data_IF_542311294127
#
_entry.id   IF_542311294127
#
_cell.length_a   1.000
_cell.length_b   1.000
_cell.length_c   1.000
_cell.angle_alpha   90.00
_cell.angle_beta   90.00
_cell.angle_gamma   90.00
#
_symmetry.space_group_name_H-M   'P 1'
#
loop_
_entity.id
_entity.type
_entity.pdbx_description
1 polymer ?
#
# COMPACT_ATOMS: atom_id res chain seq x y z
N UNK A 1 22.87 6.60 16.80
CA UNK A 1 21.52 7.16 16.87
C UNK A 1 21.05 5.40 16.72
N UNK A 2 19.75 5.32 17.39
CA UNK A 2 19.24 4.05 17.54
C UNK A 2 18.41 3.74 17.29
N UNK A 3 18.23 2.53 16.49
CA UNK A 3 17.08 2.11 15.39
C UNK A 3 15.70 1.67 16.57
N UNK A 4 14.76 2.03 16.29
CA UNK A 4 13.57 1.44 16.75
C UNK A 4 13.04 0.65 16.44
N UNK A 5 12.40 -0.04 16.67
CA UNK A 5 11.74 -1.38 15.81
C UNK A 5 10.42 -1.01 14.86
N UNK A 6 9.88 0.16 15.07
CA UNK A 6 9.68 0.47 13.88
C UNK A 6 9.79 0.81 12.55
N UNK A 7 11.50 1.38 12.73
CA UNK A 7 12.06 1.82 11.53
C UNK A 7 12.56 0.34 10.99
N UNK A 8 12.91 -0.33 11.99
CA UNK A 8 13.03 -2.03 11.60
C UNK A 8 12.00 -2.47 10.70
N UNK A 9 11.15 -2.83 11.11
CA UNK A 9 9.77 -2.98 10.47
C UNK A 9 9.52 -2.32 9.10
N UNK A 10 9.49 -1.28 9.33
CA UNK A 10 9.56 -0.33 7.60
C UNK A 10 10.86 -1.09 6.77
N UNK A 11 11.81 -1.13 7.32
CA UNK A 11 13.18 -1.35 6.57
C UNK A 11 13.10 -2.85 6.10
N UNK A 12 12.14 -3.71 6.46
CA UNK A 12 11.58 -5.15 6.24
C UNK A 12 10.92 -5.18 5.40
N UNK A 13 9.71 -4.20 5.50
CA UNK A 13 8.77 -4.13 4.64
C UNK A 13 9.06 -4.02 3.07
N UNK A 14 10.31 -2.46 3.48
CA UNK A 14 10.58 -2.20 2.11
C UNK A 14 11.78 -2.93 1.49
N UNK A 15 12.26 -3.81 1.92
CA UNK A 15 13.23 -5.35 1.33
C UNK A 15 14.60 -4.52 1.86
N UNK A 16 14.78 -3.90 2.57
CA UNK A 16 16.20 -2.88 2.55
C UNK A 16 16.78 -4.04 4.01
N UNK A 17 16.05 -4.50 5.05
CA UNK A 17 16.79 -5.50 6.07
C UNK A 17 15.70 -6.72 5.93
N UNK A 18 16.42 -7.98 6.66
CA UNK A 18 16.19 -9.48 6.22
C UNK A 18 14.82 -9.47 7.14
N UNK A 19 14.13 -10.77 6.43
CA UNK A 19 13.30 -11.19 7.76
C UNK A 19 13.58 -13.09 7.70
N UNK A 20 13.25 -13.49 8.99
CA UNK A 20 13.40 -13.05 10.47
C UNK A 20 14.45 -12.25 10.95
N UNK A 21 14.27 -11.13 11.49
CA UNK A 21 15.06 -10.34 12.32
C UNK A 21 14.47 -10.37 14.42
N UNK A 22 15.83 -10.69 15.26
CA UNK A 22 15.57 -10.19 15.91
C UNK A 22 15.79 -8.62 16.69
N UNK A 23 14.62 -7.88 17.26
CA UNK A 23 14.88 -6.61 17.91
C UNK A 23 14.55 -7.08 19.33
N UNK A 24 15.59 -6.93 20.26
CA UNK A 24 15.58 -7.13 21.67
C UNK A 24 15.05 -8.16 22.27
N UNK A 25 13.95 -8.55 22.82
CA UNK A 25 13.29 -9.36 22.88
C UNK A 25 11.87 -10.30 22.35
N UNK A 26 12.11 -9.87 20.90
CA UNK A 26 11.11 -10.26 20.03
C UNK A 26 11.84 -10.28 18.62
N UNK A 27 11.53 -11.31 17.82
CA UNK A 27 11.22 -11.20 16.33
C UNK A 27 10.58 -10.52 15.34
N UNK A 28 10.72 -9.52 14.54
CA UNK A 28 10.22 -9.39 13.53
C UNK A 28 10.36 -9.78 12.43
N UNK A 29 8.97 -10.38 11.98
CA UNK A 29 8.95 -11.58 11.21
C UNK A 29 7.80 -11.20 10.13
N UNK A 30 8.09 -10.82 8.77
CA UNK A 30 7.12 -10.54 7.42
C UNK A 30 6.35 -11.80 6.94
N UNK A 31 5.07 -11.66 7.54
CA UNK A 31 4.00 -12.59 7.10
C UNK A 31 3.17 -11.86 6.15
N UNK A 32 2.53 -12.95 5.26
CA UNK A 32 1.56 -12.76 4.18
C UNK A 32 0.18 -13.36 5.16
N UNK A 33 -0.60 -11.75 5.16
CA UNK A 33 -1.62 -12.28 5.94
C UNK A 33 -3.22 -12.41 4.70
N UNK A 34 -3.03 -11.81 3.65
CA UNK A 34 -3.81 -12.13 2.45
C UNK A 34 -3.53 -12.18 1.02
N UNK A 35 -3.94 -12.79 0.16
CA UNK A 35 -4.06 -12.50 -1.69
C UNK A 35 -5.09 -11.92 -2.05
N UNK A 36 -5.13 -11.34 -3.08
CA UNK A 36 -6.60 -11.19 -3.91
C UNK A 36 -6.29 -12.12 -5.19
N UNK A 37 -7.75 -11.81 -6.09
CA UNK A 37 -8.36 -12.93 -7.02
C UNK A 37 -8.25 -14.82 -6.56
N UNK A 38 -8.15 -15.34 -7.35
CA UNK A 38 -8.04 -16.80 -7.38
C UNK A 38 -7.06 -17.06 -6.61
N UNK A 39 -7.57 -18.35 -5.90
CA UNK A 39 -6.86 -19.22 -5.14
C UNK A 39 -7.45 -20.70 -4.91
N UNK A 40 -7.17 -21.82 -4.62
CA UNK A 40 -7.18 -23.11 -4.15
C UNK A 40 -7.06 -23.62 -2.78
N UNK A 41 -8.62 -23.93 -2.21
CA UNK A 41 -8.40 -24.47 -0.75
C UNK A 41 -7.96 -25.98 -0.73
N UNK A 42 -6.84 -26.11 -0.65
CA UNK A 42 -7.22 -27.58 -1.07
C UNK A 42 -7.61 -28.94 0.18
N UNK A 43 -7.50 -28.53 1.31
CA UNK A 43 -7.93 -28.64 2.52
C UNK A 43 -9.69 -28.93 2.85
N UNK A 44 -10.31 -27.65 1.73
CA UNK A 44 -11.66 -27.92 1.42
C UNK A 44 -12.53 -27.79 0.11
N UNK A 45 -11.19 -28.49 -0.59
CA UNK A 45 -11.53 -28.88 -1.88
C UNK A 45 -12.49 -27.28 -2.82
N UNK A 46 -11.85 -26.52 -2.27
CA UNK A 46 -12.84 -24.91 -3.02
C UNK A 46 -11.77 -24.29 -3.82
N UNK A 47 -12.36 -23.82 -4.63
CA UNK A 47 -11.81 -22.17 -5.29
C UNK A 47 -12.49 -21.06 -4.37
N UNK A 48 -11.68 -20.16 -4.67
CA UNK A 48 -11.82 -18.94 -3.62
C UNK A 48 -11.62 -17.35 -4.43
N UNK A 49 -12.81 -16.95 -4.74
CA UNK A 49 -12.27 -15.71 -5.60
C UNK A 49 -12.10 -14.38 -4.20
N UNK A 50 -11.17 -13.65 -4.47
CA UNK A 50 -11.91 -12.12 -3.46
C UNK A 50 -10.89 -11.08 -4.47
N UNK A 51 -12.47 -9.99 -4.48
CA UNK A 51 -12.30 -8.69 -4.58
C UNK A 51 -10.93 -8.14 -4.24
N UNK A 52 -9.69 -7.53 -5.14
CA UNK A 52 -9.33 -6.66 -4.60
C UNK A 52 -9.48 -5.04 -3.79
N UNK A 53 -10.68 -5.00 -4.74
CA UNK A 53 -11.23 -3.37 -3.87
C UNK A 53 -11.45 -3.43 -2.44
N UNK A 54 -11.78 -4.83 -1.69
CA UNK A 54 -12.55 -5.26 -0.41
C UNK A 54 -11.03 -5.47 0.44
N UNK A 55 -10.03 -5.68 -0.35
CA UNK A 55 -8.67 -6.49 0.49
C UNK A 55 -7.66 -5.41 0.80
N UNK A 56 -7.41 -4.70 -0.68
CA UNK A 56 -6.09 -3.69 -1.22
C UNK A 56 -6.49 -2.21 -0.79
N UNK A 57 -6.86 -2.00 0.51
CA UNK A 57 -7.36 -1.03 1.01
C UNK A 57 -7.16 -0.41 2.48
N UNK A 58 -6.78 0.74 2.29
CA UNK A 58 -6.34 1.17 3.98
C UNK A 58 -7.69 1.10 5.38
N UNK A 59 -8.54 0.70 4.64
CA UNK A 59 -9.83 0.06 5.98
C UNK A 59 -9.63 -1.20 5.98
N UNK A 60 -8.95 -1.92 5.28
CA UNK A 60 -8.59 -3.28 5.70
C UNK A 60 -7.08 -3.51 6.00
N UNK A 61 -6.34 -2.56 5.94
CA UNK A 61 -4.67 -2.40 6.85
C UNK A 61 -5.37 -2.23 7.74
N UNK A 62 -6.01 -1.10 7.99
CA UNK A 62 -6.47 -0.71 9.67
C UNK A 62 -7.29 -1.69 10.68
N UNK A 63 -7.92 -2.97 10.24
CA UNK A 63 -8.52 -3.78 10.50
C UNK A 63 -7.41 -4.93 10.81
N UNK A 64 -6.06 -5.03 9.93
CA UNK A 64 -5.08 -5.36 10.32
C UNK A 64 -4.18 -5.75 11.79
N UNK A 65 -3.88 -4.38 11.89
CA UNK A 65 -3.47 -3.48 13.35
C UNK A 65 -3.73 -4.74 14.75
N UNK A 66 -2.79 -4.94 15.12
CA UNK A 66 -2.80 -5.96 16.47
C UNK A 66 -3.47 -7.33 15.89
N UNK A 67 -4.02 -7.62 14.92
CA UNK A 67 -4.27 -9.05 14.98
C UNK A 67 -3.59 -10.14 15.54
N UNK A 68 -3.95 -11.01 16.32
CA UNK A 68 -3.19 -12.26 16.74
C UNK A 68 -2.22 -12.94 15.91
N UNK A 69 -1.30 -13.30 16.33
CA UNK A 69 -0.65 -14.23 15.31
C UNK A 69 -0.52 -15.25 16.61
N UNK A 70 -0.63 -16.78 15.76
CA UNK A 70 -1.08 -18.26 16.39
C UNK A 70 -0.50 -19.58 16.41
N UNK A 71 0.18 -19.59 16.96
CA UNK A 71 0.61 -21.23 16.19
C UNK A 71 -0.85 -22.21 16.03
N UNK A 72 -0.60 -22.75 15.17
CA UNK A 72 -1.67 -23.61 14.71
C UNK A 72 -3.37 -23.12 14.44
N UNK A 73 -4.12 -23.45 14.18
CA UNK A 73 -5.47 -23.11 13.87
C UNK A 73 -6.20 -23.74 15.04
N UNK A 74 -6.97 -23.71 15.63
CA UNK A 74 -8.22 -23.94 16.83
C UNK A 74 -9.02 -25.25 16.11
N UNK A 75 -9.47 -26.14 16.47
CA UNK A 75 -10.54 -26.53 15.87
C UNK A 75 -11.86 -25.92 15.30
N UNK A 76 -12.27 -24.69 16.03
CA UNK A 76 -13.45 -24.53 15.70
C UNK A 76 -13.44 -22.86 14.76
N UNK A 77 -12.04 -22.60 14.23
CA UNK A 77 -11.45 -21.90 13.53
C UNK A 77 -11.76 -20.05 13.69
N UNK A 78 -12.89 -19.92 15.18
CA UNK A 78 -12.52 -18.88 15.69
C UNK A 78 -11.50 -19.07 16.69
N UNK A 79 -10.99 -17.85 17.34
CA UNK A 79 -10.61 -18.13 18.60
C UNK A 79 -11.07 -17.75 19.98
N UNK A 80 -10.99 -18.78 20.92
CA UNK A 80 -11.92 -18.69 22.03
C UNK A 80 -10.61 -17.79 23.53
N UNK A 81 -10.70 -17.76 24.36
CA UNK A 81 -10.06 -16.99 25.32
C UNK A 81 -8.76 -18.59 25.71
N UNK A 82 -9.16 -19.72 25.54
CA UNK A 82 -8.43 -20.65 26.02
C UNK A 82 -7.51 -21.07 24.91
N UNK A 83 -8.27 -21.06 23.39
CA UNK A 83 -7.25 -21.19 22.09
C UNK A 83 -5.94 -20.18 22.18
N UNK A 84 -6.80 -18.80 22.38
CA UNK A 84 -5.78 -17.39 22.52
C UNK A 84 -4.55 -17.58 23.77
N UNK A 85 -5.33 -18.00 24.74
CA UNK A 85 -3.90 -17.91 25.97
C UNK A 85 -3.09 -19.44 25.47
N UNK A 86 -3.44 -20.53 25.63
CA UNK A 86 -2.53 -21.66 24.56
C UNK A 86 -1.79 -21.28 23.62
N UNK A 87 -2.45 -20.68 22.38
CA UNK A 87 -1.66 -20.93 20.62
C UNK A 87 -1.25 -19.40 20.73
N UNK A 88 -1.43 -17.76 21.51
CA UNK A 88 -0.84 -16.80 21.18
C UNK A 88 0.81 -16.93 20.85
N UNK A 89 1.49 -16.18 19.97
CA UNK A 89 2.58 -16.40 20.23
C UNK A 89 3.26 -14.93 19.74
N UNK A 90 2.37 -14.19 18.80
CA UNK A 90 2.80 -12.41 18.31
C UNK A 90 1.69 -11.64 18.21
N UNK A 91 1.53 -10.35 17.61
CA UNK A 91 1.06 -9.93 16.97
C UNK A 91 1.32 -9.23 16.02
N UNK A 92 0.67 -8.64 15.28
CA UNK A 92 0.93 -7.78 13.81
C UNK A 92 1.09 -6.67 14.17
N UNK A 93 1.95 -5.52 13.62
CA UNK A 93 2.66 -4.37 13.91
C UNK A 93 2.67 -3.67 12.77
N UNK A 94 2.86 -3.93 11.58
CA UNK A 94 2.77 -3.03 10.65
C UNK A 94 2.07 -3.67 9.05
N UNK A 95 1.13 -3.88 9.01
CA UNK A 95 0.18 -4.36 7.61
C UNK A 95 0.78 -3.28 6.84
N UNK A 96 0.54 -3.67 5.32
CA UNK A 96 0.98 -3.18 4.23
C UNK A 96 0.39 -3.90 3.11
N UNK A 97 -0.01 -3.16 1.66
CA UNK A 97 0.08 -3.97 0.71
C UNK A 97 1.19 -4.15 -0.52
N UNK A 98 1.80 -5.14 -0.89
CA UNK A 98 2.78 -5.88 -1.87
C UNK A 98 2.14 -6.03 -2.80
N UNK A 99 1.94 -5.57 -4.01
CA UNK A 99 1.58 -5.88 -5.35
C UNK A 99 0.07 -6.58 -5.16
N UNK A 100 -0.24 -7.83 -5.24
CA UNK A 100 -2.00 -8.25 -5.50
C UNK A 100 -2.36 -8.49 -3.98
N UNK A 101 -1.44 -8.51 -2.77
CA UNK A 101 -1.22 -9.42 -1.30
C UNK A 101 -1.83 -8.07 -0.57
N UNK A 102 -1.60 -8.83 0.57
CA UNK A 102 -1.49 -7.56 2.14
C UNK A 102 -0.94 -8.73 2.98
N UNK A 103 1.00 -8.22 3.07
CA UNK A 103 1.40 -8.65 3.68
C UNK A 103 1.82 -7.45 5.32
N UNK A 104 1.92 -8.12 6.28
CA UNK A 104 2.66 -7.52 7.98
C UNK A 104 3.96 -7.66 8.71
N UNK A 105 4.45 -6.95 8.88
CA UNK A 105 6.00 -7.17 10.02
C UNK A 105 5.09 -7.25 10.92
N UNK A 106 5.52 -8.57 11.90
CA UNK A 106 4.13 -8.89 13.12
C UNK A 106 5.53 -8.93 14.03
N UNK A 107 5.32 -9.00 15.11
CA UNK A 107 6.29 -9.02 16.73
C UNK A 107 5.77 -10.77 17.22
N UNK A 108 6.70 -11.38 16.87
CA UNK A 108 7.04 -13.02 17.18
C UNK A 108 8.03 -12.90 18.54
N UNK A 109 7.29 -13.41 19.66
CA UNK A 109 8.28 -13.74 21.08
C UNK A 109 8.94 -15.19 21.41
N UNK A 110 7.64 -15.79 20.54
CA UNK A 110 8.51 -17.35 20.53
C UNK A 110 9.19 -18.19 19.38
N UNK A 111 10.46 -18.29 20.42
CA UNK A 111 11.71 -18.87 19.56
C UNK A 111 11.68 -20.28 18.97
N UNK A 112 11.17 -21.03 19.60
CA UNK A 112 10.74 -22.51 19.30
C UNK A 112 9.97 -22.49 17.63
N UNK A 113 9.29 -21.51 17.64
CA UNK A 113 8.37 -20.95 16.32
C UNK A 113 8.81 -20.53 15.07
N UNK A 114 9.97 -19.69 15.42
CA UNK A 114 10.83 -18.72 14.65
C UNK A 114 12.00 -19.81 14.21
N UNK A 115 12.49 -20.27 15.09
CA UNK A 115 13.57 -21.78 14.35
C UNK A 115 12.88 -22.58 13.07
N UNK A 116 11.49 -22.60 13.75
CA UNK A 116 10.36 -23.76 12.50
C UNK A 116 10.28 -22.64 11.26
N UNK A 117 10.54 -21.49 11.81
CA UNK A 117 10.18 -20.33 10.25
C UNK A 117 11.52 -20.54 9.47
N UNK A 118 12.35 -20.35 10.43
CA UNK A 118 13.98 -20.34 9.65
C UNK A 118 14.08 -22.08 8.79
N UNK A 119 13.50 -22.57 8.94
CA UNK A 119 13.80 -24.00 8.30
C UNK A 119 12.62 -23.80 6.84
N UNK A 120 11.93 -23.14 7.09
CA UNK A 120 11.34 -22.84 5.91
C UNK A 120 9.99 -24.03 5.55
N UNK A 121 9.87 -24.31 7.18
CA UNK A 121 8.58 -25.64 7.12
C UNK A 121 7.02 -24.95 7.56
N UNK A 122 7.11 -23.70 7.91
CA UNK A 122 5.72 -23.31 8.29
C UNK A 122 5.16 -21.88 7.51
N UNK A 123 3.93 -22.31 7.46
CA UNK A 123 3.10 -21.15 6.43
C UNK A 123 1.90 -20.29 7.20
N UNK A 124 1.46 -19.15 6.41
CA UNK A 124 0.74 -18.42 7.01
C UNK A 124 -0.75 -19.10 6.38
N UNK A 125 -1.82 -19.03 7.51
CA UNK A 125 -3.52 -18.66 6.97
C UNK A 125 -4.08 -18.20 7.84
N UNK A 126 -4.66 -16.90 7.74
CA UNK A 126 -5.78 -16.22 7.60
C UNK A 126 -7.14 -16.65 8.29
N UNK A 127 -7.47 -16.47 9.50
CA UNK A 127 -9.12 -16.80 9.70
C UNK A 127 -9.91 -15.62 9.70
N UNK A 128 -10.63 -15.48 8.62
CA UNK A 128 -11.92 -14.69 8.17
C UNK A 128 -13.09 -14.95 8.70
N UNK A 129 -13.82 -14.26 9.05
CA UNK A 129 -15.35 -14.58 9.56
C UNK A 129 -16.14 -13.68 8.43
N UNK A 130 -17.31 -14.36 7.97
CA UNK A 130 -18.35 -13.26 7.10
C UNK A 130 -19.48 -13.91 8.00
N UNK A 131 -20.38 -12.87 7.45
CA UNK A 131 -22.30 -12.88 8.36
C UNK A 131 -22.67 -12.69 6.88
N UNK A 132 -24.02 -12.78 7.04
CA UNK A 132 -25.23 -12.99 6.59
C UNK A 132 -25.46 -11.07 5.60
N UNK A 133 -24.95 -10.02 6.10
CA UNK A 133 -24.42 -8.71 5.39
C UNK A 133 -22.69 -8.86 4.62
N UNK A 134 -22.36 -9.95 5.04
CA UNK A 134 -20.83 -9.97 3.91
C UNK A 134 -21.13 -9.72 2.36
N UNK A 135 -22.04 -9.93 1.90
CA UNK A 135 -22.51 -10.40 0.46
C UNK A 135 -21.49 -12.02 -0.42
N UNK A 136 -21.22 -12.71 0.38
CA UNK A 136 -20.59 -13.84 0.10
C UNK A 136 -21.40 -14.76 -0.93
N UNK A 137 -20.83 -15.10 -2.04
CA UNK A 137 -21.74 -15.97 -3.14
C UNK A 137 -20.79 -17.36 -3.52
N UNK A 138 -21.77 -18.25 -3.17
CA UNK A 138 -21.39 -20.42 -3.15
C UNK A 138 -22.15 -20.42 -4.34
N UNK A 139 -21.14 -21.26 -4.91
CA UNK A 139 -21.40 -21.99 -5.89
C UNK A 139 -20.91 -23.56 -6.08
N UNK A 140 -21.70 -24.53 -5.59
CA UNK A 140 -21.45 -25.31 -5.93
C UNK A 140 -21.68 -26.47 -7.62
N UNK A 141 -19.73 -26.91 -7.70
CA UNK A 141 -19.66 -27.58 -8.98
C UNK A 141 -19.73 -28.85 -8.65
N UNK A 142 -20.11 -29.86 -8.51
CA UNK A 142 -19.92 -31.20 -8.27
C UNK A 142 -19.42 -31.66 -6.49
N UNK A 143 -18.38 -32.19 -7.11
CA UNK A 143 -17.34 -31.84 -5.53
C UNK A 143 -16.63 -31.03 -5.10
N UNK A 144 -16.68 -29.99 -5.94
CA UNK A 144 -15.91 -28.40 -5.62
C UNK A 144 -16.60 -27.45 -5.42
N UNK A 145 -16.41 -26.22 -4.27
CA UNK A 145 -16.76 -25.39 -3.94
C UNK A 145 -15.97 -24.25 -4.65
N UNK A 146 -16.89 -23.05 -5.08
CA UNK A 146 -16.48 -22.04 -5.38
C UNK A 146 -16.80 -20.76 -4.51
N UNK A 147 -16.54 -19.99 -4.11
CA UNK A 147 -16.57 -19.46 -3.04
C UNK A 147 -16.16 -17.64 -3.54
N UNK A 148 -16.94 -16.98 -4.09
CA UNK A 148 -16.55 -15.36 -3.53
C UNK A 148 -16.74 -14.95 -2.78
N UNK A 149 -15.45 -14.31 -2.20
CA UNK A 149 -15.80 -13.25 -0.36
C UNK A 149 -16.24 -12.36 -0.94
N UNK A 150 -17.23 -12.16 0.22
CA UNK A 150 -17.77 -10.69 0.16
C UNK A 150 -16.90 -9.68 1.42
N UNK A 151 -17.77 -8.69 2.07
CA UNK A 151 -16.55 -7.83 2.87
C UNK A 151 -16.22 -8.82 4.00
N UNK A 152 -15.32 -9.19 4.39
CA UNK A 152 -15.10 -9.60 6.23
C UNK A 152 -15.85 -8.79 7.06
N UNK A 153 -16.47 -9.58 7.56
CA UNK A 153 -16.92 -9.53 9.07
C UNK A 153 -15.95 -9.20 10.11
N UNK A 154 -15.06 -10.24 10.28
CA UNK A 154 -14.15 -10.57 11.03
C UNK A 154 -12.86 -10.89 10.81
N UNK A 155 -11.79 -10.19 10.97
CA UNK A 155 -10.62 -10.80 11.02
C UNK A 155 -10.16 -11.39 12.26
N UNK A 156 -9.96 -12.50 12.57
CA UNK A 156 -9.77 -13.24 13.87
C UNK A 156 -8.35 -13.57 14.29
N UNK A 157 -7.75 -14.17 13.43
CA UNK A 157 -5.99 -14.39 13.58
C UNK A 157 -5.80 -14.01 12.54
N UNK A 158 -3.91 -14.97 12.10
CA UNK A 158 -3.23 -15.20 11.47
C UNK A 158 -2.80 -16.23 12.27
N UNK A 159 -2.64 -17.97 11.94
CA UNK A 159 -2.52 -19.23 12.39
C UNK A 159 -0.88 -19.21 11.75
N UNK A 160 0.25 -19.45 12.64
CA UNK A 160 1.46 -20.08 11.47
C UNK A 160 1.11 -21.57 11.88
N UNK A 161 0.99 -22.12 10.50
CA UNK A 161 0.88 -23.78 10.68
C UNK A 161 1.96 -24.10 10.23
N UNK A 162 2.37 -25.22 11.17
CA UNK A 162 3.66 -25.84 11.70
C UNK A 162 3.95 -26.95 10.77
N UNK A 163 4.77 -27.66 10.97
CA UNK A 163 4.99 -28.86 9.74
C UNK A 163 4.02 -30.38 10.55
N UNK A 164 3.96 -30.30 11.84
CA UNK A 164 3.68 -30.86 12.38
C UNK A 164 2.07 -30.90 12.33
N UNK A 165 1.88 -29.81 11.94
CA UNK A 165 0.05 -29.71 11.59
C UNK A 165 0.11 -29.58 9.96
N UNK A 166 0.68 -29.95 9.44
CA UNK A 166 0.66 -30.49 7.96
C UNK A 166 1.34 -29.69 7.20
N UNK A 167 1.91 -28.10 7.43
CA UNK A 167 2.35 -27.44 6.92
C UNK A 167 1.86 -26.74 5.54
N UNK A 168 0.68 -26.92 5.01
CA UNK A 168 0.05 -26.48 3.88
C UNK A 168 -0.50 -25.39 4.32
N UNK A 169 -0.11 -24.12 4.32
CA UNK A 169 -1.25 -22.94 4.68
C UNK A 169 -1.84 -22.91 3.37
N UNK A 170 -2.75 -21.59 3.14
CA UNK A 170 -3.66 -21.33 2.07
C UNK A 170 -3.09 -20.91 1.42
N UNK A 171 -1.51 -20.61 1.11
CA UNK A 171 -0.65 -19.86 0.39
C UNK A 171 0.15 -21.13 -0.69
N UNK A 172 0.10 -22.13 -0.64
CA UNK A 172 1.07 -23.11 -0.49
C UNK A 172 0.62 -23.72 -2.20
N UNK A 173 0.40 -22.95 -3.08
CA UNK A 173 0.66 -23.46 -4.23
C UNK A 173 1.33 -24.17 -5.00
N UNK A 174 1.72 -25.31 -5.29
CA UNK A 174 2.81 -26.40 -5.56
C UNK A 174 3.54 -26.97 -4.66
N UNK A 175 2.87 -27.27 -3.26
CA UNK A 175 3.34 -27.59 -1.66
C UNK A 175 4.55 -26.49 -1.33
N UNK A 176 4.75 -25.27 -1.71
CA UNK A 176 5.61 -24.33 -1.96
C UNK A 176 5.60 -23.48 -0.82
N UNK A 177 6.37 -23.59 0.54
CA UNK A 177 5.57 -23.28 1.72
C UNK A 177 6.05 -20.86 1.79
N UNK A 178 4.37 -20.19 1.07
CA UNK A 178 4.91 -18.86 0.66
C UNK A 178 4.02 -18.29 1.80
N UNK A 179 3.57 -18.77 2.71
CA UNK A 179 3.38 -17.61 3.94
C UNK A 179 3.85 -16.61 4.91
N UNK A 180 5.33 -16.86 4.79
CA UNK A 180 6.41 -16.31 5.54
C UNK A 180 7.71 -16.02 4.64
N UNK A 181 7.88 -14.78 4.67
CA UNK A 181 9.41 -14.16 4.26
C UNK A 181 10.67 -14.92 5.08
N UNK A 182 11.50 -15.35 4.63
CA UNK A 182 12.78 -15.78 4.64
C UNK A 182 14.21 -15.71 4.07
N UNK A 183 14.08 -14.19 4.53
CA UNK A 183 15.26 -13.76 3.71
C UNK A 183 16.65 -13.35 4.71
N UNK A 184 16.51 -14.06 5.74
CA UNK A 184 17.49 -14.48 7.02
C UNK A 184 17.66 -15.33 7.04
N UNK A 185 18.60 -16.37 6.24
CA UNK A 185 19.43 -17.91 6.21
C UNK A 185 20.71 -18.07 7.37
N UNK A 186 20.67 -16.87 7.88
CA UNK A 186 22.53 -16.92 8.96
C UNK A 186 21.61 -17.10 10.24
N UNK A 187 22.77 -16.80 11.33
CA UNK A 187 21.85 -16.41 12.93
C UNK A 187 20.84 -15.10 13.00
N UNK A 188 20.01 -16.28 13.75
CA UNK A 188 18.79 -15.14 13.95
C UNK A 188 19.16 -14.52 15.25
N UNK A 189 19.91 -14.99 16.36
CA UNK A 189 20.45 -14.36 17.09
C UNK A 189 21.78 -13.65 16.91
N UNK A 190 21.98 -12.13 15.70
CA UNK A 190 23.27 -11.33 15.67
C UNK A 190 22.85 -10.47 16.31
N UNK A 191 24.11 -9.68 16.71
CA UNK A 191 24.88 -8.65 17.46
C UNK A 191 24.49 -7.23 17.13
N UNK A 192 24.86 -6.58 17.97
CA UNK A 192 24.78 -4.99 17.83
C UNK A 192 25.64 -4.84 16.53
N UNK A 193 26.52 -5.03 16.08
CA UNK A 193 27.27 -5.27 14.86
C UNK A 193 26.79 -5.04 13.57
N UNK A 194 25.91 -6.41 13.66
CA UNK A 194 24.71 -5.73 12.78
C UNK A 194 24.06 -5.14 11.94
N UNK A 195 23.25 -4.48 13.25
CA UNK A 195 22.68 -3.50 13.72
C UNK A 195 22.79 -1.91 13.19
N UNK A 196 24.10 -2.02 13.51
CA UNK A 196 25.14 -0.67 13.49
C UNK A 196 25.65 -0.94 11.70
N UNK A 197 25.96 -1.99 11.13
CA UNK A 197 26.14 -2.00 9.94
C UNK A 197 24.94 -1.80 8.66
N UNK A 198 23.69 -2.26 9.30
CA UNK A 198 22.19 -1.76 8.61
C UNK A 198 21.83 -0.30 9.00
N UNK A 199 22.04 0.28 9.89
CA UNK A 199 22.22 1.78 10.31
C UNK A 199 23.46 2.41 9.74
N UNK A 200 24.57 1.94 9.53
CA UNK A 200 25.66 2.71 8.65
C UNK A 200 25.59 2.67 7.51
N UNK A 201 25.00 1.54 6.96
CA UNK A 201 24.24 1.40 5.15
C UNK A 201 23.39 2.93 4.81
N UNK A 202 22.18 2.84 5.76
CA UNK A 202 21.63 4.24 5.62
C UNK A 202 22.17 5.27 6.16
N UNK A 203 22.90 5.70 6.98
CA UNK A 203 23.55 6.61 7.10
C UNK A 203 24.25 7.17 5.37
N UNK A 204 24.88 5.85 4.78
CA UNK A 204 25.79 5.86 3.75
C UNK A 204 24.54 6.20 2.76
N UNK A 205 23.68 5.80 2.64
CA UNK A 205 22.47 5.72 1.37
C UNK A 205 21.46 7.25 1.63
N UNK A 206 21.37 7.90 3.04
CA UNK A 206 20.39 9.00 3.43
C UNK A 206 21.52 10.47 3.18
N UNK A 207 23.05 9.97 3.32
CA UNK A 207 23.72 11.48 3.02
C UNK A 207 24.12 11.67 1.90
N UNK A 208 23.73 10.79 0.35
CA UNK A 208 23.69 11.20 -0.68
C UNK A 208 22.98 12.36 -0.88
N UNK A 209 22.01 13.44 -0.32
CA UNK A 209 21.81 14.06 -0.73
C UNK A 209 21.04 15.02 0.87
N UNK A 210 21.09 16.57 0.61
CA UNK A 210 20.52 17.52 1.67
C UNK A 210 21.83 17.99 2.81
N UNK A 211 22.44 18.37 2.10
CA UNK A 211 24.04 18.73 3.14
C UNK A 211 23.23 20.44 3.78
N UNK A 212 21.88 20.72 4.82
CA UNK A 212 21.89 22.14 4.68
C UNK A 212 20.99 21.92 6.43
N UNK A 213 20.56 20.46 6.88
CA UNK A 213 20.08 20.41 8.37
C UNK A 213 21.13 20.53 9.21
N UNK A 214 22.35 19.73 9.38
CA UNK A 214 23.13 19.59 9.92
C UNK A 214 24.07 20.66 11.40
N UNK A 215 24.04 21.68 10.70
CA UNK A 215 24.64 22.87 11.67
C UNK A 215 23.57 23.48 13.17
N UNK A 216 22.28 23.09 12.59
CA UNK A 216 20.95 23.57 13.60
C UNK A 216 21.16 22.60 14.52
N UNK A 217 21.72 21.34 14.17
CA UNK A 217 21.64 20.71 15.28
C UNK A 217 22.90 20.10 16.62
N UNK A 218 23.89 20.05 15.49
CA UNK A 218 24.77 21.03 16.61
C UNK A 218 25.02 21.67 17.41
N UNK A 219 24.32 22.79 16.83
CA UNK A 219 24.60 24.40 17.86
C UNK A 219 23.34 23.76 18.95
N UNK A 220 22.89 22.99 18.97
CA UNK A 220 21.79 22.78 20.40
C UNK A 220 22.86 21.46 20.94
N UNK A 221 23.57 20.82 20.66
CA UNK A 221 24.03 19.95 21.26
C UNK A 221 25.39 20.70 22.22
N UNK A 222 25.87 21.09 21.64
CA UNK A 222 26.98 22.45 22.40
C UNK A 222 26.62 23.01 23.32
N UNK A 223 25.51 24.01 23.11
CA UNK A 223 24.52 24.15 24.09
C UNK A 223 23.87 23.81 25.53
N UNK A 224 23.82 22.45 25.29
CA UNK A 224 23.37 21.38 25.86
C UNK A 224 24.67 21.03 27.33
N UNK A 225 25.89 20.59 26.42
CA UNK A 225 27.26 20.87 27.36
C UNK A 225 27.78 21.57 27.98
N UNK A 226 27.44 22.88 27.49
CA UNK A 226 28.12 24.15 28.55
C UNK A 226 27.29 24.47 30.16
N UNK A 227 25.66 23.91 29.62
CA UNK A 227 24.92 23.81 30.82
C UNK A 227 25.11 23.02 32.12
N UNK A 228 26.19 22.46 32.02
CA UNK A 228 25.88 21.34 33.20
C UNK A 228 27.04 21.36 33.62
N UNK A 229 28.30 22.50 33.23
CA UNK A 229 29.52 22.51 34.02
C UNK A 229 30.11 23.18 34.92
N UNK A 230 29.00 24.47 35.25
CA UNK A 230 28.72 25.47 35.94
C UNK A 230 28.02 25.43 37.28
N UNK A 231 27.86 24.29 37.72
CA UNK A 231 27.24 23.86 39.29
C UNK A 231 28.42 22.64 39.89
N UNK A 232 29.49 22.52 39.99
CA UNK A 232 30.10 22.08 41.69
C UNK A 232 31.47 23.33 41.90
N UNK A 233 31.56 22.88 43.18
CA UNK A 233 32.50 24.01 43.87
C UNK A 233 32.51 25.54 44.05
N UNK A 234 31.56 25.94 45.22
CA UNK A 234 31.28 27.02 45.90
C UNK A 234 31.56 26.68 47.56
N UNK A 235 32.43 26.55 47.90
CA UNK A 235 32.82 26.45 49.68
C UNK A 235 34.09 25.57 49.59
N UNK A 236 34.98 26.03 50.81
CA UNK A 236 35.07 26.95 51.92
C UNK A 236 36.35 27.81 52.41
N UNK A 237 36.34 28.82 52.64
CA UNK A 237 37.55 29.02 53.57
C UNK A 237 36.93 30.85 54.54
N UNK A 238 38.16 30.42 55.21
CA UNK A 238 37.27 31.37 56.26
C UNK A 238 37.41 32.42 56.89
N UNK A 239 36.42 33.55 57.79
CA UNK A 239 36.64 34.22 58.75
C UNK A 239 38.18 34.23 59.12
N UNK A 240 38.55 35.93 59.56
CA UNK A 240 38.12 36.75 60.80
C UNK A 240 39.24 37.95 60.66
N UNK A 241 39.31 38.84 61.48
CA UNK A 241 38.10 39.74 62.93
C UNK A 241 38.56 41.05 62.61
N UNK A 242 37.46 41.80 63.65
CA UNK A 242 38.07 42.69 64.56
C UNK A 242 38.69 43.96 63.38
N UNK A 243 38.01 45.60 63.76
CA UNK A 243 37.65 46.53 64.93
C UNK A 243 39.27 47.53 65.16
N UNK A 244 38.89 48.42 65.49
CA UNK A 244 38.09 49.39 65.50
C UNK A 244 39.02 51.11 65.26
N UNK A 245 38.30 52.08 65.08
CA UNK A 245 38.28 53.09 65.70
C UNK A 245 38.50 54.14 64.13
N UNK A 246 37.11 54.99 64.17
CA UNK A 246 36.69 56.17 64.70
C UNK A 246 37.21 57.29 64.69
N UNK A 247 36.98 58.07 63.72
CA UNK A 247 36.54 59.26 63.57
C UNK A 247 35.86 60.25 61.97
N UNK A 248 35.29 61.15 61.51
CA UNK A 248 35.10 61.78 60.51
C UNK A 248 33.91 60.86 59.57
N UNK A 249 32.79 60.83 60.55
CA UNK A 249 31.54 61.62 60.30
C UNK A 249 31.51 63.43 60.33
N UNK A 250 31.34 63.63 59.03
CA UNK A 250 30.12 64.53 58.95
C UNK A 250 30.18 64.87 57.64
N UNK A 251 30.43 64.76 56.61
CA UNK A 251 30.68 64.84 55.60
C UNK A 251 30.81 64.34 54.06
N UNK A 252 30.10 63.21 53.92
CA UNK A 252 29.47 62.42 53.15
C UNK A 252 28.35 61.32 52.68
N UNK A 253 27.48 61.61 53.60
CA UNK A 253 25.93 61.56 53.47
C UNK A 253 25.03 61.95 52.66
N UNK A 254 25.59 62.76 51.69
CA UNK A 254 24.53 63.54 50.72
C UNK A 254 24.89 62.40 49.09
N UNK A 255 26.22 62.39 48.89
CA UNK A 255 26.44 62.19 47.45
C UNK A 255 25.96 60.55 47.16
N UNK A 256 26.77 59.78 48.50
CA UNK A 256 26.39 58.05 48.51
C UNK A 256 24.79 57.43 47.84
N UNK A 257 23.89 58.52 48.33
CA UNK A 257 22.58 57.97 48.21
C UNK A 257 22.02 58.28 46.58
N UNK A 258 22.34 59.82 46.45
CA UNK A 258 22.55 60.18 44.87
C UNK A 258 22.88 59.22 43.74
N UNK A 259 24.30 58.71 44.21
CA UNK A 259 24.69 57.68 43.01
C UNK A 259 23.99 56.38 42.96
N UNK A 260 23.59 55.51 44.24
CA UNK A 260 22.79 54.38 43.91
C UNK A 260 21.70 54.53 44.06
N UNK A 261 20.93 55.75 43.91
CA UNK A 261 19.62 55.84 43.42
C UNK A 261 19.58 55.74 41.85
N UNK A 262 20.60 56.54 41.06
CA UNK A 262 20.81 56.37 39.56
C UNK A 262 20.53 55.18 39.12
N UNK A 263 21.77 54.54 39.60
CA UNK A 263 22.31 52.74 39.44
C UNK A 263 20.91 52.08 39.05
N UNK A 264 20.22 52.07 40.14
CA UNK A 264 18.99 51.35 40.61
C UNK A 264 18.12 52.01 39.35
N UNK A 265 17.67 53.40 38.98
CA UNK A 265 17.10 53.47 37.84
C UNK A 265 17.66 53.21 36.63
N UNK A 266 18.97 53.40 36.26
CA UNK A 266 19.64 52.62 34.56
C UNK A 266 19.80 51.36 35.12
N UNK A 267 19.61 50.61 35.60
CA UNK A 267 19.27 49.17 35.58
C UNK A 267 17.98 48.68 35.49
N UNK A 268 16.37 49.30 36.14
CA UNK A 268 15.29 49.08 35.91
C UNK A 268 15.19 49.52 34.61
N UNK A 269 15.93 50.77 33.97
CA UNK A 269 15.39 51.03 32.27
C UNK A 269 16.25 50.30 31.44
N UNK A 270 17.12 49.64 31.48
CA UNK A 270 17.84 48.33 30.75
C UNK A 270 17.42 47.42 31.09
N UNK A 271 16.84 46.51 32.03
CA UNK A 271 15.94 45.51 32.05
C UNK A 271 14.68 45.79 31.04
N UNK A 272 13.96 46.84 31.32
CA UNK A 272 12.55 46.56 30.30
C UNK A 272 13.04 47.16 29.15
N UNK A 273 14.08 47.53 28.26
CA UNK A 273 14.36 47.46 27.17
C UNK A 273 14.82 46.62 26.96
N UNK A 274 15.70 45.77 27.67
CA UNK A 274 15.77 43.96 27.19
C UNK A 274 14.54 43.36 26.93
N UNK A 275 13.32 43.31 28.30
CA UNK A 275 12.59 42.59 28.23
C UNK A 275 11.67 43.01 26.60
N UNK A 276 11.78 44.04 26.49
CA UNK A 276 10.84 44.28 24.95
C UNK A 276 11.68 44.11 24.23
N UNK A 277 12.60 44.08 23.66
CA UNK A 277 14.10 43.52 22.27
C UNK A 277 13.33 41.95 22.23
N UNK A 278 13.53 41.11 23.56
CA UNK A 278 13.08 39.88 23.64
C UNK A 278 11.51 39.30 22.99
N UNK A 279 10.56 40.20 23.25
CA UNK A 279 9.59 40.41 23.26
C UNK A 279 8.74 40.86 21.16
N UNK A 280 9.82 41.56 20.99
CA UNK A 280 9.00 41.50 19.60
C UNK A 280 10.28 40.83 18.52
N UNK A 281 11.14 40.51 19.10
CA UNK A 281 12.03 38.91 18.34
C UNK A 281 11.30 37.78 18.30
N UNK A 282 10.95 37.83 19.48
CA UNK A 282 10.15 36.07 19.76
C UNK A 282 8.71 36.44 18.76
N UNK A 283 8.02 37.87 18.49
CA UNK A 283 7.12 37.84 17.85
C UNK A 283 7.29 38.12 16.55
N UNK A 284 8.25 38.41 15.64
CA UNK A 284 8.81 38.05 14.74
C UNK A 284 9.13 36.68 13.71
N UNK A 285 9.95 35.83 14.99
CA UNK A 285 10.43 34.67 14.72
C UNK A 285 9.01 33.86 14.82
N UNK A 286 7.99 33.95 15.54
CA UNK A 286 6.61 33.33 15.56
C UNK A 286 5.92 33.66 14.52
N UNK A 287 6.14 34.96 13.64
CA UNK A 287 5.40 34.95 12.39
C UNK A 287 5.96 34.07 11.30
N UNK A 288 7.25 34.52 11.15
CA UNK A 288 8.34 33.38 10.36
C UNK A 288 7.90 32.16 10.74
N UNK A 289 7.43 31.68 11.96
CA UNK A 289 7.30 30.11 12.00
C UNK A 289 5.76 29.84 11.11
N UNK A 290 5.13 30.56 11.47
CA UNK A 290 3.10 30.47 11.06
C UNK A 290 3.30 30.49 9.43
N UNK A 291 4.01 31.62 9.12
CA UNK A 291 3.70 31.57 7.32
C UNK A 291 4.54 30.65 6.61
N UNK A 292 6.12 29.61 7.12
CA UNK A 292 6.80 28.79 6.48
C UNK A 292 5.57 27.61 6.68
N UNK A 293 5.05 27.43 7.95
CA UNK A 293 3.95 26.38 7.79
C UNK A 293 2.55 26.28 6.95
N UNK A 294 2.80 27.61 6.82
CA UNK A 294 1.42 27.93 5.70
C UNK A 294 1.80 27.78 4.39
N UNK A 295 2.94 28.11 3.80
CA UNK A 295 3.61 27.68 2.49
C UNK A 295 3.64 26.28 2.35
N UNK A 296 4.27 25.69 3.60
CA UNK A 296 4.25 23.81 3.46
C UNK A 296 3.10 23.23 3.53
N UNK A 297 1.82 23.74 4.11
CA UNK A 297 0.43 23.10 3.83
C UNK A 297 0.52 22.86 3.15
N UNK A 298 0.31 24.38 2.11
CA UNK A 298 0.15 24.98 0.77
C UNK A 298 0.40 23.99 -0.62
N UNK A 299 1.97 24.12 -0.43
CA UNK A 299 2.87 22.63 -0.90
C UNK A 299 1.93 21.46 -1.36
N UNK A 300 1.74 21.40 0.37
CA UNK A 300 1.19 19.44 -0.08
C UNK A 300 -0.31 19.19 -0.53
N UNK A 301 -1.01 20.56 -0.24
CA UNK A 301 -2.10 20.43 -1.25
C UNK A 301 -2.03 20.38 -2.75
N UNK A 302 -1.50 21.51 -2.90
CA UNK A 302 -1.12 21.47 -4.38
C UNK A 302 -0.70 19.96 -4.94
N UNK A 303 0.47 19.46 -4.06
CA UNK A 303 0.98 17.94 -4.79
C UNK A 303 0.01 17.00 -4.23
N UNK A 304 -0.72 17.00 -3.25
CA UNK A 304 -2.09 15.98 -3.07
C UNK A 304 -3.22 16.13 -4.19
N UNK A 305 -3.45 17.24 -4.56
CA UNK A 305 -4.06 17.28 -5.74
C UNK A 305 -3.63 16.82 -7.10
N UNK A 306 -2.37 17.37 -7.07
CA UNK A 306 -1.95 16.46 -8.20
C UNK A 306 -1.87 15.31 -8.36
N UNK A 307 -1.32 14.80 -7.58
CA UNK A 307 -1.23 13.13 -7.24
C UNK A 307 -2.37 12.59 -7.51
N UNK A 308 -3.51 12.66 -7.15
CA UNK A 308 -5.07 12.82 -7.36
C UNK A 308 -5.26 12.71 -8.81
N UNK A 309 -5.28 14.44 -9.03
CA UNK A 309 -5.14 14.48 -10.83
C UNK A 309 -4.56 13.03 -11.93
N UNK A 310 -3.21 12.36 -11.28
CA UNK A 310 -2.64 11.68 -11.93
C UNK A 310 -3.16 10.26 -11.86
N UNK A 311 -3.60 10.11 -11.08
CA UNK A 311 -4.44 9.18 -10.74
C UNK A 311 -5.86 9.00 -11.26
N UNK A 312 -6.39 9.63 -11.16
CA UNK A 312 -8.09 9.79 -11.89
C UNK A 312 -7.75 9.78 -13.21
N UNK A 313 -6.53 10.26 -13.92
CA UNK A 313 -6.23 9.78 -15.46
C UNK A 313 -5.45 8.92 -16.13
N UNK A 314 -4.99 8.15 -14.83
CA UNK A 314 -4.45 6.63 -14.92
C UNK A 314 -5.75 5.97 -15.22
N UNK A 315 -6.74 6.02 -14.62
CA UNK A 315 -7.53 5.09 -13.83
C UNK A 315 -8.63 5.18 -15.45
N UNK A 316 -8.64 6.55 -15.72
CA UNK A 316 -9.46 7.27 -16.77
C UNK A 316 -8.82 6.25 -18.12
N UNK A 317 -7.52 6.01 -18.60
CA UNK A 317 -6.65 4.81 -19.41
C UNK A 317 -6.75 3.86 -19.26
N UNK A 318 -6.85 3.42 -18.36
CA UNK A 318 -7.29 1.83 -17.96
C UNK A 318 -8.10 1.72 -18.72
N UNK A 319 -9.45 2.38 -17.91
CA UNK A 319 -10.76 1.44 -18.73
C UNK A 319 -11.10 2.04 -19.57
N UNK A 320 -10.37 2.66 -20.40
CA UNK A 320 -10.72 3.17 -21.85
C UNK A 320 -9.87 2.10 -22.94
N UNK A 321 -8.57 1.83 -22.65
CA UNK A 321 -7.43 1.01 -23.14
C UNK A 321 -8.57 -0.28 -22.94
N UNK A 322 -8.67 -0.84 -21.89
CA UNK A 322 -9.81 -1.91 -21.81
C UNK A 322 -10.67 -2.23 -22.83
N UNK A 323 -11.73 -1.10 -22.86
CA UNK A 323 -12.91 -1.17 -23.82
C UNK A 323 -12.27 -0.86 -25.04
N UNK A 324 -11.55 -0.21 -25.45
CA UNK A 324 -10.68 -0.27 -26.83
C UNK A 324 -10.51 -1.13 -27.29
N UNK A 325 -9.45 -2.19 -26.72
CA UNK A 325 -8.40 -3.58 -26.42
C UNK A 325 -9.93 -4.63 -27.00
N UNK A 326 -10.87 -4.52 -26.35
CA UNK A 326 -12.17 -5.09 -26.65
C UNK A 326 -12.64 -5.26 -27.86
N UNK A 327 -12.42 -4.11 -28.54
CA UNK A 327 -13.03 -3.33 -29.76
C UNK A 327 -11.90 -3.65 -30.59
N UNK A 328 -10.56 -4.19 -30.52
CA UNK A 328 -9.74 -4.80 -31.59
C UNK A 328 -9.29 -3.20 -32.16
N UNK A 329 -9.55 -2.15 -30.83
CA UNK A 329 -8.64 -0.76 -31.33
C UNK A 329 -7.54 -0.47 -30.30
N UNK A 330 -6.34 0.94 -30.45
CA UNK A 330 -6.32 1.32 -29.18
C UNK A 330 -6.73 2.86 -28.79
N UNK A 331 -6.63 2.98 -27.67
CA UNK A 331 -7.80 4.13 -27.08
C UNK A 331 -6.66 5.25 -27.11
N UNK A 332 -7.33 6.60 -27.98
CA UNK A 332 -7.01 7.47 -28.07
C UNK A 332 -6.01 8.12 -26.65
N UNK A 333 -4.86 8.26 -26.99
CA UNK A 333 -3.59 9.43 -25.93
C UNK A 333 -4.50 10.52 -25.28
N UNK A 334 -4.53 10.93 -24.04
CA UNK A 334 -4.54 12.17 -23.10
C UNK A 334 -3.90 12.86 -23.82
N UNK A 335 -4.00 14.57 -24.10
CA UNK A 335 -3.27 15.58 -24.34
C UNK A 335 -2.76 16.16 -23.36
N UNK A 336 -1.80 16.90 -23.56
CA UNK A 336 -1.31 17.82 -22.41
C UNK A 336 -2.43 18.63 -21.68
N UNK A 337 -2.13 18.55 -20.42
CA UNK A 337 -3.16 19.27 -19.58
C UNK A 337 -4.60 19.05 -19.86
N UNK A 338 -5.15 18.15 -19.97
CA UNK A 338 -6.02 17.19 -20.59
C UNK A 338 -6.65 16.95 -19.04
N UNK A 339 -7.90 17.29 -18.64
CA UNK A 339 -8.57 16.60 -17.12
C UNK A 339 -9.13 15.51 -17.58
N UNK A 340 -9.24 14.16 -16.26
CA UNK A 340 -9.45 13.48 -16.45
C UNK A 340 -11.26 12.99 -16.80
N UNK A 341 -11.51 14.17 -16.27
CA UNK A 341 -13.19 13.78 -16.77
C UNK A 341 -13.74 14.39 -18.57
N UNK A 342 -12.75 15.31 -18.93
CA UNK A 342 -13.06 15.14 -20.33
C UNK A 342 -11.85 14.42 -21.29
N UNK A 343 -10.61 13.80 -21.26
CA UNK A 343 -10.52 12.78 -21.33
C UNK A 343 -11.47 11.68 -21.96
N UNK A 344 -12.20 11.02 -20.68
CA UNK A 344 -13.51 10.48 -20.54
C UNK A 344 -14.34 10.91 -21.52
N UNK A 345 -15.19 11.69 -21.65
CA UNK A 345 -16.16 12.18 -22.45
C UNK A 345 -15.53 11.86 -23.83
N UNK A 346 -14.06 12.61 -24.46
CA UNK A 346 -13.36 12.56 -25.94
C UNK A 346 -13.32 11.19 -26.32
N UNK A 347 -12.98 10.04 -25.19
CA UNK A 347 -12.43 8.90 -25.92
C UNK A 347 -13.71 7.91 -25.11
N UNK A 348 -15.29 8.40 -25.07
CA UNK A 348 -16.64 7.71 -25.29
C UNK A 348 -17.30 8.34 -26.27
N UNK A 349 -16.97 9.58 -26.89
CA UNK A 349 -17.51 10.05 -28.38
C UNK A 349 -17.17 9.19 -29.30
N UNK A 350 -15.92 8.25 -29.61
CA UNK A 350 -15.41 7.63 -30.83
C UNK A 350 -16.08 6.07 -30.58
N UNK A 351 -16.73 5.82 -29.25
CA UNK A 351 -17.06 5.04 -29.34
C UNK A 351 -18.79 4.98 -29.59
N UNK A 352 -19.36 6.14 -29.36
CA UNK A 352 -20.53 6.43 -29.18
C UNK A 352 -21.69 5.90 -30.70
N UNK A 353 -20.79 5.49 -31.41
CA UNK A 353 -21.39 5.65 -32.90
C UNK A 353 -21.90 4.07 -33.08
N UNK A 354 -21.54 3.56 -31.87
CA UNK A 354 -22.00 2.01 -31.38
C UNK A 354 -23.35 1.65 -31.13
N UNK A 355 -23.68 2.81 -30.29
CA UNK A 355 -24.76 2.43 -29.50
C UNK A 355 -25.96 3.35 -29.96
N UNK A 356 -26.74 2.68 -30.75
CA UNK A 356 -28.10 2.87 -31.26
C UNK A 356 -29.04 3.93 -30.05
N UNK A 357 -29.27 3.86 -29.03
CA UNK A 357 -29.61 4.39 -27.93
C UNK A 357 -29.21 5.43 -27.65
N UNK A 358 -27.56 5.53 -27.85
CA UNK A 358 -26.91 6.75 -27.14
C UNK A 358 -25.90 7.97 -28.06
N UNK A 359 -26.28 7.16 -29.52
CA UNK A 359 -25.31 7.81 -30.11
C UNK A 359 -25.77 9.67 -30.45
N UNK A 360 -27.10 10.12 -30.38
CA UNK A 360 -27.54 11.58 -29.82
C UNK A 360 -27.29 11.97 -29.20
N UNK A 361 -26.43 11.50 -27.80
CA UNK A 361 -26.59 12.23 -26.63
C UNK A 361 -25.23 13.17 -26.34
N UNK A 362 -25.69 14.39 -25.93
CA UNK A 362 -24.45 15.21 -25.71
C UNK A 362 -23.60 15.13 -24.21
N UNK A 363 -22.52 14.27 -24.93
CA UNK A 363 -21.78 13.43 -23.41
C UNK A 363 -20.63 14.68 -23.27
N UNK A 364 -20.38 15.97 -23.98
CA UNK A 364 -19.59 17.15 -23.33
C UNK A 364 -20.68 17.67 -22.19
N UNK A 365 -21.92 18.12 -22.35
CA UNK A 365 -22.74 18.62 -21.41
C UNK A 365 -22.67 17.90 -20.07
N UNK A 366 -22.18 16.91 -19.74
CA UNK A 366 -22.19 15.90 -18.72
C UNK A 366 -21.51 16.44 -17.46
N UNK A 367 -21.72 16.89 -16.60
CA UNK A 367 -20.56 17.42 -15.66
C UNK A 367 -20.28 16.65 -14.80
N UNK A 368 -20.95 15.75 -14.44
CA UNK A 368 -21.29 14.34 -13.46
C UNK A 368 -20.42 13.25 -13.66
N UNK A 369 -19.36 13.12 -12.58
CA UNK A 369 -18.68 11.65 -13.01
C UNK A 369 -19.58 10.27 -13.25
N UNK A 370 -20.42 10.36 -12.35
CA UNK A 370 -21.09 9.08 -12.05
C UNK A 370 -22.13 8.87 -12.98
N UNK A 371 -22.67 10.27 -13.40
CA UNK A 371 -23.51 9.64 -14.50
C UNK A 371 -22.55 9.42 -15.62
N UNK A 372 -21.89 10.36 -16.02
CA UNK A 372 -20.68 9.69 -17.48
C UNK A 372 -20.05 8.29 -16.94
N UNK A 373 -20.25 7.94 -15.84
CA UNK A 373 -19.94 6.27 -15.73
C UNK A 373 -20.84 5.34 -16.47
N UNK A 374 -22.14 5.59 -15.76
CA UNK A 374 -22.84 4.66 -16.16
C UNK A 374 -23.00 4.69 -17.71
N UNK A 375 -22.93 5.84 -18.81
CA UNK A 375 -22.48 5.91 -19.81
C UNK A 375 -21.96 5.16 -20.46
N UNK A 376 -20.66 5.24 -19.55
CA UNK A 376 -19.27 5.01 -20.24
C UNK A 376 -19.21 2.78 -20.31
N UNK A 377 -20.40 2.75 -19.19
CA UNK A 377 -20.24 0.94 -18.97
C UNK A 377 -21.61 0.43 -20.32
N UNK A 378 -22.77 1.49 -20.73
CA UNK A 378 -23.82 1.20 -21.63
C UNK A 378 -23.34 1.33 -23.04
N UNK A 379 -22.50 2.30 -23.28
CA UNK A 379 -21.37 2.43 -24.66
C UNK A 379 -20.54 1.87 -25.07
N UNK A 380 -19.31 0.92 -24.26
CA UNK A 380 -18.51 0.50 -24.58
C UNK A 380 -19.52 -1.03 -24.45
N UNK A 381 -20.59 -1.47 -23.23
CA UNK A 381 -20.82 -2.79 -23.59
C UNK A 381 -21.46 -2.98 -24.78
N UNK A 382 -22.39 -2.37 -25.74
CA UNK A 382 -22.80 -2.04 -26.76
C UNK A 382 -22.18 -1.79 -28.07
N UNK A 383 -20.81 -1.33 -27.57
CA UNK A 383 -19.61 -0.97 -29.07
C UNK A 383 -19.52 -2.50 -29.02
N UNK A 384 -18.57 -3.05 -27.56
CA UNK A 384 -18.17 -4.37 -27.75
C UNK A 384 -18.92 -5.71 -28.53
N UNK A 385 -20.25 -5.57 -27.86
CA UNK A 385 -21.46 -6.53 -29.11
C UNK A 385 -21.25 -6.03 -30.30
N UNK A 386 -21.57 -5.00 -30.71
CA UNK A 386 -21.45 -4.25 -32.18
C UNK A 386 -20.35 -5.09 -33.02
N UNK A 387 -18.85 -5.25 -32.20
CA UNK A 387 -18.34 -5.60 -33.07
C UNK A 387 -18.40 -6.87 -33.09
N UNK A 388 -18.57 -7.72 -31.79
CA UNK A 388 -18.44 -9.16 -31.96
C UNK A 388 -19.70 -9.23 -32.72
N UNK A 389 -20.49 -9.06 -32.76
CA UNK A 389 -21.50 -9.52 -33.77
C UNK A 389 -20.91 -9.17 -35.42
N UNK A 390 -20.51 -8.44 -35.37
CA UNK A 390 -19.63 -8.29 -37.25
C UNK A 390 -18.48 -9.29 -37.08
N UNK A 391 -18.08 -9.52 -36.27
CA UNK A 391 -16.84 -10.74 -36.31
C UNK A 391 -17.25 -11.81 -36.56
N UNK A 392 -18.94 -12.04 -35.46
CA UNK A 392 -19.25 -13.70 -35.64
C UNK A 392 -20.03 -13.70 -37.54
N UNK A 393 -20.32 -12.62 -37.84
CA UNK A 393 -21.64 -12.74 -38.96
C UNK A 393 -20.91 -12.44 -40.21
N UNK A 394 -19.38 -11.66 -40.28
CA UNK A 394 -18.70 -11.65 -41.38
C UNK A 394 -18.49 -13.30 -42.32
N UNK A 395 -19.43 -13.66 -43.27
CA UNK A 395 -18.96 -14.66 -44.02
C UNK A 395 -17.78 -14.52 -44.72
N UNK A 396 -17.25 -15.93 -44.69
CA UNK A 396 -16.20 -16.04 -45.55
C UNK A 396 -15.02 -15.96 -44.68
N UNK A 397 -14.81 -14.78 -43.62
CA UNK A 397 -13.69 -14.59 -42.91
C UNK A 397 -13.05 -15.19 -41.49
N UNK A 398 -12.18 -15.28 -40.80
CA UNK A 398 -11.68 -16.06 -39.72
C UNK A 398 -10.71 -14.58 -38.82
N UNK A 399 -11.09 -14.16 -37.74
CA UNK A 399 -10.45 -13.55 -37.39
C UNK A 399 -9.44 -13.92 -35.91
N UNK A 400 -8.41 -13.81 -36.32
CA UNK A 400 -7.06 -13.96 -35.06
C UNK A 400 -7.47 -13.19 -34.15
N UNK A 401 -7.53 -13.84 -32.84
CA UNK A 401 -7.57 -13.13 -31.48
C UNK A 401 -6.39 -13.57 -30.69
N UNK A 402 -5.01 -12.91 -30.36
CA UNK A 402 -4.12 -13.15 -29.58
C UNK A 402 -4.57 -12.85 -27.93
N UNK A 403 -4.83 -13.91 -27.34
CA UNK A 403 -5.02 -14.03 -25.55
C UNK A 403 -3.72 -14.17 -24.86
N UNK A 404 -3.21 -14.05 -24.22
CA UNK A 404 -2.66 -14.34 -23.09
C UNK A 404 -2.97 -14.87 -22.06
N UNK A 405 -2.68 -15.97 -21.87
CA UNK A 405 -3.12 -16.79 -20.80
C UNK A 405 -2.34 -16.31 -19.14
N UNK A 406 -2.49 -16.19 -18.31
CA UNK A 406 -2.06 -16.05 -16.94
C UNK A 406 -0.15 -16.65 -16.69
N UNK A 407 -0.35 -17.88 -17.26
CA UNK A 407 1.34 -18.05 -17.54
C UNK A 407 2.27 -17.62 -18.87
N UNK A 408 1.57 -16.46 -19.18
CA UNK A 408 2.20 -15.36 -20.05
C UNK A 408 2.49 -15.80 -21.24
N UNK A 409 1.69 -17.23 -21.80
CA UNK A 409 1.74 -17.91 -23.00
C UNK A 409 0.71 -17.43 -24.03
N UNK A 410 0.92 -16.87 -25.13
CA UNK A 410 0.02 -16.35 -26.47
C UNK A 410 -0.49 -17.55 -26.58
N UNK A 411 -1.97 -17.45 -26.52
CA UNK A 411 -2.78 -18.29 -27.01
C UNK A 411 -3.38 -17.26 -28.38
N UNK A 412 -3.42 -18.16 -29.81
CA UNK A 412 -4.25 -17.59 -30.52
C UNK A 412 -5.55 -18.93 -31.00
N UNK A 413 -6.42 -17.83 -30.51
CA UNK A 413 -7.83 -18.25 -30.83
C UNK A 413 -8.09 -17.39 -32.78
N UNK A 414 -8.95 -18.50 -33.12
CA UNK A 414 -9.90 -17.81 -34.19
C UNK A 414 -11.33 -17.91 -34.24
N UNK A 415 -12.16 -16.82 -34.12
CA UNK A 415 -13.51 -16.65 -34.43
C UNK A 415 -13.90 -16.03 -35.75
N UNK A 416 -15.02 -16.65 -36.08
CA UNK A 416 -15.74 -15.79 -37.40
C UNK A 416 -16.22 -16.95 -37.96
N UNK A 417 -16.50 -17.32 -39.35
CA UNK A 417 -17.39 -17.94 -40.03
C UNK A 417 -16.70 -19.31 -40.30
N UNK A 418 -17.32 -20.65 -39.61
CA UNK A 418 -16.77 -21.79 -39.21
C UNK A 418 -16.61 -22.57 -40.93
N UNK A 419 -17.48 -21.71 -41.89
CA UNK A 419 -17.16 -22.61 -43.35
C UNK A 419 -15.68 -22.28 -43.72
N UNK A 420 -15.24 -21.40 -43.05
CA UNK A 420 -13.75 -21.15 -44.11
C UNK A 420 -12.84 -22.28 -43.38
N UNK A 421 -12.50 -22.63 -42.36
CA UNK A 421 -11.83 -24.01 -41.71
C UNK A 421 -12.55 -25.39 -42.33
N UNK A 422 -14.02 -25.52 -41.83
CA UNK A 422 -14.90 -26.60 -41.81
C UNK A 422 -15.04 -27.03 -43.47
N UNK A 423 -14.64 -25.89 -44.93
CA UNK A 423 -14.84 -26.48 -46.50
C UNK A 423 -14.14 -27.07 -46.88
N UNK A 424 -12.79 -27.44 -46.05
CA UNK A 424 -11.84 -28.41 -46.73
C UNK A 424 -12.29 -29.88 -46.41
N UNK A 425 -12.89 -29.95 -44.70
CA UNK A 425 -14.05 -31.30 -44.46
C UNK A 425 -15.07 -31.33 -44.92
N UNK A 426 -15.78 -30.68 -45.34
CA UNK A 426 -16.79 -30.76 -45.47
C UNK A 426 -17.17 -31.65 -47.21
N UNK A 427 -17.83 -32.65 -47.57
CA UNK A 427 -17.60 -33.03 -48.77
C UNK A 427 -18.38 -31.83 -49.99
N UNK A 428 -17.80 -31.71 -51.36
CA UNK A 428 -18.04 -31.00 -52.19
C UNK A 428 -19.40 -31.22 -52.28
N UNK A 429 -20.04 -29.61 -52.40
CA UNK A 429 -21.96 -30.02 -52.76
C UNK A 429 -22.31 -30.46 -54.07
N UNK A 430 -22.61 -31.50 -53.91
CA UNK A 430 -22.95 -32.76 -54.84
C UNK A 430 -24.22 -32.17 -55.98
N UNK A 431 -24.02 -31.35 -57.02
CA UNK A 431 -25.23 -30.56 -57.71
C UNK A 431 -25.40 -31.94 -58.52
N UNK A 432 -27.08 -31.94 -58.05
CA UNK A 432 -27.49 -32.90 -59.27
C UNK A 432 -27.96 -32.68 -60.68
N UNK A 433 -27.08 -32.96 -61.32
CA UNK A 433 -27.02 -33.14 -62.60
C UNK A 433 -27.88 -33.96 -63.43
N UNK A 434 -28.37 -35.17 -63.32
CA UNK A 434 -29.31 -35.70 -64.21
C UNK A 434 -29.44 -37.03 -63.03
N UNK A 435 -31.13 -37.41 -63.43
CA UNK A 435 -31.60 -38.31 -62.37
C UNK A 435 -31.42 -39.53 -63.86
N UNK A 436 -30.67 -40.18 -63.69
CA UNK A 436 -31.13 -41.36 -65.18
C UNK A 436 -32.71 -42.31 -64.40
N UNK A 437 -33.44 -41.64 -65.14
CA UNK A 437 -34.84 -42.85 -65.43
C UNK A 437 -34.66 -43.93 -66.21
N UNK A 438 -35.09 -44.69 -66.29
CA UNK A 438 -35.39 -45.76 -67.22
C UNK A 438 -35.87 -45.65 -68.90
N UNK A 439 -36.41 -44.44 -69.27
CA UNK A 439 -36.45 -44.06 -70.71
C UNK A 439 -35.18 -43.30 -71.18
N UNK A 440 -34.43 -42.57 -70.53
CA UNK A 440 -32.94 -41.89 -70.51
C UNK A 440 -31.87 -42.61 -71.29
N UNK A 441 -32.23 -44.44 -71.61
CA UNK A 441 -31.04 -44.63 -72.35
C UNK A 441 -31.29 -45.08 -74.07
N UNK A 442 -32.13 -44.75 -74.31
CA UNK A 442 -32.75 -45.15 -75.71
C UNK A 442 -32.67 -44.33 -76.98
N UNK A 443 -31.90 -43.36 -76.12
CA UNK A 443 -31.63 -42.09 -77.70
C UNK A 443 -29.74 -41.94 -77.55
N UNK A 444 -29.28 -42.74 -78.62
CA UNK A 444 -28.15 -43.11 -79.33
C UNK A 444 -28.41 -43.89 -80.82
N UNK A 445 -28.89 -43.28 -81.16
CA UNK A 445 -28.53 -43.63 -82.78
C UNK A 445 -28.75 -42.26 -83.82
#
# INVERSE_FOLDING_TARGET
>A
MNLTELELAQRIRDGTAPSPMKFSNMWLVNLRITGTGLAYRTGLKEHVWRDPNLYLNDAFLQRCNGLPVITNHPDKAVLTEQDFTERIVGSVMLPYIRGDEVWAVCRIYIRDIVEQIVKETVSTSPSVVFNNASGNVEVMDGETNFLIEGVPFLLDHIALVTEDHGSLGVWDKDKIPTGVEVSNKGDIDMDEKMLESIVAKVVGDALGGVNKGFETISARMDSLESGIKARADAEEAEKKEAKEKADQEEQKKADAAAEEQKKADEAEAQKKAEEKAKADEAEEEQRKADQAKADEEKAKAEEEEKAKSDSDMTEARVKADSAYVACGKQAPTPFSGEKALDYRKRVLMGMQKHSEKHKDVNIRAIADSATLSVLEEAIYGEARKSIENEMNNTLGQLHQRVRMDEAGRRITEYQGDPNVWLAAFKTPGRRLVKINTPGSMNNHG
#
